data_IF_226695744304
#
_entry.id   IF_226695744304
#
_cell.length_a   1.000
_cell.length_b   1.000
_cell.length_c   1.000
_cell.angle_alpha   90.00
_cell.angle_beta   90.00
_cell.angle_gamma   90.00
#
_symmetry.space_group_name_H-M   'P 1'
#
loop_
_entity.id
_entity.type
_entity.pdbx_description
1 polymer ?
#
# COMPACT_ATOMS: atom_id res chain seq x y z
N UNK A 1 -35.12 -24.40 20.89
CA UNK A 1 -34.51 -23.02 20.14
C UNK A 1 -33.42 -23.46 19.03
N UNK A 2 -34.04 -23.99 17.61
CA UNK A 2 -32.99 -23.63 16.84
C UNK A 2 -32.69 -22.21 16.18
N UNK A 3 -31.09 -22.52 16.30
CA UNK A 3 -30.47 -20.90 16.01
C UNK A 3 -30.25 -21.71 14.68
N UNK A 4 -30.96 -21.14 13.46
CA UNK A 4 -30.54 -21.02 11.61
C UNK A 4 -29.54 -20.08 11.94
N UNK A 5 -27.95 -20.84 11.61
CA UNK A 5 -27.15 -20.22 10.49
C UNK A 5 -27.52 -19.79 9.50
N UNK A 6 -27.22 -18.35 9.21
CA UNK A 6 -27.75 -18.04 8.07
C UNK A 6 -26.38 -18.11 7.24
N UNK A 7 -26.21 -18.89 6.21
CA UNK A 7 -25.21 -19.29 5.35
C UNK A 7 -25.19 -18.11 4.56
N UNK A 8 -24.77 -16.98 4.46
CA UNK A 8 -23.85 -16.06 3.67
C UNK A 8 -22.94 -16.85 2.57
N UNK A 9 -24.16 -16.85 1.82
CA UNK A 9 -23.33 -17.14 0.10
C UNK A 9 -22.57 -15.94 -0.63
N UNK A 10 -21.72 -15.21 -0.12
CA UNK A 10 -21.51 -14.16 -0.34
C UNK A 10 -20.60 -14.56 -2.11
N UNK A 11 -21.37 -14.31 -2.58
CA UNK A 11 -21.00 -14.12 -4.40
C UNK A 11 -19.94 -13.10 -4.02
N UNK A 12 -18.83 -13.40 -4.87
CA UNK A 12 -17.47 -12.50 -5.20
C UNK A 12 -18.18 -11.20 -6.13
N UNK A 13 -18.44 -9.84 -4.84
CA UNK A 13 -18.87 -8.76 -5.82
C UNK A 13 -17.80 -8.56 -6.58
N UNK A 14 -17.35 -8.75 -7.69
CA UNK A 14 -15.97 -8.02 -8.58
C UNK A 14 -17.21 -6.71 -9.34
N UNK A 15 -16.05 -5.76 -9.62
CA UNK A 15 -16.47 -4.76 -10.50
C UNK A 15 -15.27 -4.50 -11.68
N UNK A 16 -15.76 -4.03 -13.02
CA UNK A 16 -14.82 -3.90 -14.02
C UNK A 16 -14.19 -2.41 -13.38
N UNK A 17 -13.12 -1.85 -13.50
CA UNK A 17 -12.78 -0.66 -13.81
C UNK A 17 -11.63 -0.66 -14.96
N UNK A 18 -11.77 0.89 -15.44
CA UNK A 18 -11.52 1.01 -16.67
C UNK A 18 -9.95 1.69 -16.23
N UNK A 19 -8.99 1.71 -17.35
CA UNK A 19 -7.27 2.30 -17.13
C UNK A 19 -7.92 3.56 -17.80
N UNK A 20 -8.72 4.46 -16.69
CA UNK A 20 -8.65 6.30 -17.23
C UNK A 20 -7.75 7.00 -16.82
N UNK A 21 -7.66 8.51 -16.59
CA UNK A 21 -6.80 9.28 -16.69
C UNK A 21 -6.93 9.65 -14.77
N UNK A 22 -8.21 8.96 -14.21
CA UNK A 22 -8.24 9.72 -12.92
C UNK A 22 -7.99 8.82 -11.92
N UNK A 23 -7.16 7.67 -12.14
CA UNK A 23 -5.96 6.54 -11.47
C UNK A 23 -4.84 6.73 -11.58
N UNK A 24 -4.00 7.01 -11.37
CA UNK A 24 -2.35 7.01 -12.02
C UNK A 24 -1.81 5.87 -12.40
N UNK A 25 -1.00 5.99 -13.36
CA UNK A 25 -0.13 4.66 -13.74
C UNK A 25 1.43 5.03 -13.05
N UNK A 26 1.92 4.09 -12.67
CA UNK A 26 3.38 4.27 -12.53
C UNK A 26 3.92 4.20 -13.77
N UNK A 27 5.54 4.55 -13.89
CA UNK A 27 6.42 4.68 -14.39
C UNK A 27 6.80 2.97 -15.38
N UNK A 28 6.33 2.07 -14.28
CA UNK A 28 6.47 0.64 -14.87
C UNK A 28 5.32 0.22 -15.17
N UNK A 29 4.09 0.94 -15.04
CA UNK A 29 2.52 0.19 -15.47
C UNK A 29 3.02 -0.56 -16.80
N UNK A 30 3.20 0.03 -18.11
CA UNK A 30 3.43 -0.63 -19.33
C UNK A 30 4.31 -2.15 -19.20
N UNK A 31 5.44 -2.22 -18.23
CA UNK A 31 5.86 -3.97 -17.63
C UNK A 31 5.24 -4.30 -16.96
N UNK A 32 4.43 -4.09 -16.22
CA UNK A 32 3.30 -4.93 -15.31
C UNK A 32 2.62 -5.86 -16.15
N UNK A 33 1.99 -4.87 -17.65
CA UNK A 33 0.81 -5.82 -18.49
C UNK A 33 1.87 -6.50 -19.44
N UNK A 34 3.04 -6.38 -19.79
CA UNK A 34 4.15 -6.51 -20.25
C UNK A 34 4.48 -8.11 -19.62
N UNK A 35 4.69 -8.33 -18.95
CA UNK A 35 4.97 -9.15 -17.68
C UNK A 35 3.49 -10.32 -16.94
N UNK A 36 2.18 -9.97 -17.43
CA UNK A 36 1.21 -10.63 -17.60
C UNK A 36 0.33 -10.52 -16.39
N UNK A 37 0.24 -9.26 -15.42
CA UNK A 37 -0.49 -8.74 -14.80
C UNK A 37 -2.23 -9.04 -15.13
N UNK A 38 -2.82 -9.02 -14.25
CA UNK A 38 -4.26 -9.77 -14.79
C UNK A 38 -4.94 -9.00 -13.53
N UNK A 39 -4.98 -8.91 -12.49
CA UNK A 39 -5.42 -7.66 -11.38
C UNK A 39 -4.57 -6.85 -10.78
N UNK A 40 -5.67 -5.44 -10.73
CA UNK A 40 -4.64 -4.10 -10.25
C UNK A 40 -5.69 -4.09 -9.09
N UNK A 41 -5.08 -3.10 -7.88
CA UNK A 41 -5.70 -2.51 -6.66
C UNK A 41 -5.94 -1.15 -7.02
N UNK A 42 -6.19 -0.14 -5.93
CA UNK A 42 -6.13 1.13 -6.69
C UNK A 42 -5.64 1.28 -4.93
N UNK A 43 -4.69 1.88 -4.65
CA UNK A 43 -3.88 2.54 -3.40
C UNK A 43 -2.98 3.71 -3.75
N UNK A 44 -3.27 5.03 -2.93
CA UNK A 44 -3.15 6.29 -3.02
C UNK A 44 -3.59 6.84 -4.59
N UNK A 45 -4.77 6.48 -4.84
CA UNK A 45 -5.39 6.90 -6.33
C UNK A 45 -4.44 6.22 -7.44
N UNK A 46 -3.41 5.54 -7.37
CA UNK A 46 -2.76 4.74 -8.25
C UNK A 46 -3.11 3.08 -8.18
N UNK A 47 -2.93 2.54 -9.82
CA UNK A 47 -2.63 1.33 -9.86
C UNK A 47 -1.77 0.46 -8.90
N UNK A 48 -2.06 -0.49 -8.53
CA UNK A 48 -1.27 -1.51 -7.61
C UNK A 48 -1.53 -3.32 -8.32
N UNK A 49 -0.32 -3.26 -9.12
CA UNK A 49 -0.24 -4.76 -9.82
C UNK A 49 -0.24 -5.64 -8.66
N UNK A 50 -1.63 -6.60 -8.59
CA UNK A 50 -1.87 -7.17 -7.11
C UNK A 50 -1.78 -8.83 -7.99
N UNK A 51 -1.89 -9.18 -8.70
CA UNK A 51 -2.14 -10.26 -9.68
C UNK A 51 -1.07 -10.93 -10.80
N UNK A 52 -0.50 -11.25 -10.63
CA UNK A 52 0.13 -12.25 -11.95
C UNK A 52 0.22 -14.21 -11.89
N UNK A 53 -0.62 -14.91 -11.69
CA UNK A 53 -0.62 -16.06 -11.64
C UNK A 53 -0.86 -17.00 -10.18
N UNK A 54 -1.04 -17.75 -10.09
CA UNK A 54 -1.48 -18.90 -8.59
C UNK A 54 -0.74 -17.79 -7.18
N UNK A 55 -1.43 -17.24 -6.55
CA UNK A 55 -0.81 -16.94 -5.52
C UNK A 55 0.14 -17.90 -4.54
N UNK A 56 -0.15 -19.14 -4.60
CA UNK A 56 0.57 -20.09 -4.11
C UNK A 56 2.23 -19.98 -4.96
N UNK A 57 2.29 -20.01 -5.60
CA UNK A 57 3.62 -20.15 -7.01
C UNK A 57 4.28 -18.73 -6.55
N UNK A 58 3.31 -17.34 -6.23
CA UNK A 58 4.18 -16.39 -6.41
C UNK A 58 4.87 -15.89 -4.69
N UNK A 59 3.83 -16.51 -3.76
CA UNK A 59 4.17 -16.98 -2.40
C UNK A 59 5.82 -17.68 -2.23
N UNK A 60 5.90 -18.86 -2.73
CA UNK A 60 7.08 -19.45 -2.77
C UNK A 60 8.04 -18.92 -3.90
N UNK A 61 7.87 -18.36 -4.90
CA UNK A 61 8.89 -17.44 -5.53
C UNK A 61 9.26 -16.12 -4.73
N UNK A 62 8.94 -15.22 -3.97
CA UNK A 62 8.87 -14.73 -2.91
C UNK A 62 9.90 -15.46 -1.83
N UNK A 63 9.30 -16.10 -1.55
CA UNK A 63 10.56 -17.30 -0.55
C UNK A 63 11.56 -17.44 -0.90
N UNK A 64 11.85 -18.14 -2.03
CA UNK A 64 12.88 -19.14 -2.21
C UNK A 64 13.52 -18.48 -3.83
N UNK A 65 13.27 -17.12 -4.39
CA UNK A 65 13.65 -16.81 -5.56
C UNK A 65 13.83 -15.13 -5.27
N UNK A 66 13.53 -14.39 -6.32
CA UNK A 66 14.09 -12.68 -6.40
C UNK A 66 12.57 -12.32 -6.98
N UNK A 67 11.88 -11.39 -6.41
CA UNK A 67 10.55 -10.71 -7.25
C UNK A 67 10.94 -9.64 -7.15
N UNK A 68 10.20 -9.04 -8.58
CA UNK A 68 10.45 -7.47 -8.63
C UNK A 68 9.11 -7.07 -8.46
N UNK A 69 8.38 -6.07 -7.87
CA UNK A 69 7.17 -5.40 -7.39
C UNK A 69 7.37 -4.29 -7.79
N UNK A 70 6.69 -3.22 -8.41
CA UNK A 70 5.75 -2.07 -9.11
C UNK A 70 4.91 -1.52 -7.62
N UNK A 71 5.83 -1.22 -6.52
CA UNK A 71 5.45 -0.68 -5.60
C UNK A 71 5.24 1.11 -5.44
N UNK A 72 5.12 1.41 -7.01
CA UNK A 72 5.34 3.15 -7.38
C UNK A 72 3.86 3.85 -6.47
N UNK A 73 3.03 2.97 -5.95
CA UNK A 73 1.99 3.70 -5.65
C UNK A 73 2.05 3.89 -4.14
N UNK A 74 3.09 3.09 -3.54
CA UNK A 74 3.82 3.98 -1.85
C UNK A 74 4.34 5.59 -2.28
N UNK A 75 3.13 6.34 -2.00
CA UNK A 75 3.61 7.43 -2.40
C UNK A 75 4.51 8.49 -1.29
N UNK A 76 5.50 9.42 -1.88
CA UNK A 76 6.38 9.98 -1.11
C UNK A 76 5.93 11.53 -0.69
N UNK A 77 5.20 11.67 0.45
CA UNK A 77 5.80 13.16 1.02
C UNK A 77 6.84 14.05 1.54
N UNK A 78 7.22 15.04 1.23
CA UNK A 78 8.64 15.38 1.24
C UNK A 78 8.16 16.71 2.10
N UNK A 79 8.89 16.80 3.09
CA UNK A 79 8.64 18.01 4.00
C UNK A 79 9.69 18.89 4.41
N UNK A 80 10.05 19.92 3.98
CA UNK A 80 11.39 20.65 3.73
C UNK A 80 11.16 21.93 4.75
N UNK A 81 11.79 22.82 5.35
CA UNK A 81 12.46 23.93 5.73
C UNK A 81 12.32 24.02 7.02
N UNK A 82 12.97 24.55 8.32
CA UNK A 82 13.54 25.01 9.60
C UNK A 82 12.44 24.19 10.17
N UNK A 83 11.09 24.46 10.36
CA UNK A 83 10.78 23.50 11.37
C UNK A 83 10.19 21.91 11.02
N UNK A 84 10.64 21.49 9.94
CA UNK A 84 10.19 20.08 9.88
C UNK A 84 10.15 19.26 10.70
N UNK A 85 11.27 18.81 11.51
CA UNK A 85 11.82 17.72 11.80
C UNK A 85 10.87 18.33 13.17
N UNK A 86 10.37 18.85 13.77
CA UNK A 86 9.82 19.33 15.20
C UNK A 86 8.27 18.83 14.61
N UNK A 87 8.00 19.42 13.28
CA UNK A 87 6.45 19.07 13.04
C UNK A 87 6.22 17.21 12.50
N UNK A 88 7.22 17.20 11.59
CA UNK A 88 7.34 15.40 11.45
C UNK A 88 7.18 14.67 13.06
N UNK A 89 7.75 15.31 13.87
CA UNK A 89 7.88 14.24 15.10
C UNK A 89 6.56 14.71 15.91
N UNK A 90 5.87 15.78 16.15
CA UNK A 90 5.03 15.94 16.25
C UNK A 90 3.41 15.09 15.95
N UNK A 91 3.41 14.36 14.72
CA UNK A 91 2.81 14.07 13.72
C UNK A 91 2.68 12.47 14.37
N UNK A 92 2.99 11.68 15.24
CA UNK A 92 3.62 10.73 15.56
C UNK A 92 4.16 10.32 16.55
N UNK A 93 3.27 9.13 17.46
CA UNK A 93 3.73 8.88 18.64
C UNK A 93 5.36 8.17 18.77
N UNK A 94 6.20 8.08 17.68
CA UNK A 94 7.48 7.40 17.92
C UNK A 94 8.64 8.99 17.70
N UNK A 95 9.17 8.44 18.67
CA UNK A 95 10.65 9.74 19.02
C UNK A 95 11.43 10.00 17.81
N UNK A 96 11.27 10.65 16.75
CA UNK A 96 12.22 10.73 15.46
C UNK A 96 13.51 11.85 16.11
N UNK A 97 13.64 12.25 17.31
CA UNK A 97 14.99 12.90 17.49
C UNK A 97 15.97 12.16 17.51
N UNK A 98 15.69 10.65 18.50
CA UNK A 98 16.35 9.27 17.87
C UNK A 98 16.48 9.11 16.44
N UNK A 99 16.01 9.93 15.25
CA UNK A 99 16.39 9.36 14.06
C UNK A 99 17.27 9.96 13.26
N UNK A 100 18.56 9.30 13.05
CA UNK A 100 19.82 9.76 12.47
C UNK A 100 19.49 9.92 10.87
N UNK A 101 20.01 10.75 9.96
CA UNK A 101 20.35 11.06 8.70
C UNK A 101 20.91 9.63 8.23
N UNK A 102 19.74 9.01 7.01
CA UNK A 102 19.77 8.04 6.39
C UNK A 102 19.68 7.07 7.11
N UNK A 103 18.68 6.86 7.78
CA UNK A 103 17.79 6.50 8.21
C UNK A 103 16.12 6.52 8.08
N UNK A 104 15.49 5.02 8.00
CA UNK A 104 13.76 4.99 7.78
C UNK A 104 13.78 4.52 8.99
N UNK A 105 12.18 5.19 9.58
CA UNK A 105 11.59 4.83 10.86
C UNK A 105 10.10 4.12 10.50
N UNK A 106 9.60 3.25 10.80
CA UNK A 106 8.27 3.18 10.88
C UNK A 106 7.45 3.77 11.79
N UNK A 107 6.51 4.06 11.40
CA UNK A 107 5.59 5.46 12.42
C UNK A 107 4.41 5.51 12.57
N UNK A 108 3.53 5.61 13.29
CA UNK A 108 2.29 5.43 13.20
C UNK A 108 1.91 7.11 12.86
N UNK A 109 1.27 7.64 12.09
CA UNK A 109 0.63 9.13 11.79
C UNK A 109 -0.85 9.35 12.88
N UNK A 110 -1.06 9.60 13.78
CA UNK A 110 -2.03 9.61 14.81
C UNK A 110 -2.91 10.71 14.49
N UNK A 111 -4.46 11.29 14.66
CA UNK A 111 -5.25 12.07 14.37
C UNK A 111 -5.20 12.58 16.01
N UNK A 112 -5.80 13.52 16.07
CA UNK A 112 -6.15 14.17 17.51
C UNK A 112 -6.34 13.09 19.06
N UNK A 113 -7.80 12.52 18.54
CA UNK A 113 -8.29 11.18 19.10
C UNK A 113 -7.00 10.21 19.49
N UNK A 114 -5.76 9.91 18.94
CA UNK A 114 -4.98 8.80 18.82
C UNK A 114 -5.39 8.05 17.68
N UNK A 115 -6.42 7.80 16.83
CA UNK A 115 -6.69 7.19 15.55
C UNK A 115 -5.78 6.92 14.97
N UNK A 116 -5.14 6.33 14.19
CA UNK A 116 -4.38 5.81 13.21
C UNK A 116 -5.12 6.60 11.88
N UNK A 117 -4.02 7.30 11.64
CA UNK A 117 -4.52 8.25 10.41
C UNK A 117 -3.30 7.51 8.89
N UNK A 118 -2.54 6.72 8.97
CA UNK A 118 -1.56 5.77 8.30
C UNK A 118 -0.57 5.64 9.02
N UNK A 119 0.58 4.78 8.03
CA UNK A 119 1.35 3.88 8.88
C UNK A 119 3.29 3.74 8.51
N UNK A 120 3.35 5.22 7.59
CA UNK A 120 4.03 4.95 6.81
C UNK A 120 6.30 4.67 7.73
N UNK A 121 7.06 4.99 6.50
CA UNK A 121 8.57 4.81 6.83
C UNK A 121 8.70 6.16 6.88
#
# INVERSE_FOLDING_TARGET
>A
MTTATRSVAEGSASSTLYFGPWYRRSPFFEKTLEAGCSAYDIYNHMYLPGYYGDPIEEYWALLNGVTLWDVGVERIVEITGPDSAAFVNTLTCRDLTKCAVGQGKYVLITAEDGGIVNDPV
#
